data_IF_162557650111
#
_entry.id   IF_162557650111
#
_cell.length_a   1.000
_cell.length_b   1.000
_cell.length_c   1.000
_cell.angle_alpha   90.00
_cell.angle_beta   90.00
_cell.angle_gamma   90.00
#
_symmetry.space_group_name_H-M   'P 1'
#
loop_
_entity.id
_entity.type
_entity.pdbx_description
1 polymer ?
#
# COMPACT_ATOMS: atom_id res chain seq x y z
N UNK A 1 20.08 17.82 0.92
CA UNK A 1 20.52 16.48 1.35
C UNK A 1 20.38 15.89 2.11
N UNK A 2 21.03 15.91 3.28
CA UNK A 2 21.19 15.78 4.33
C UNK A 2 19.85 15.36 5.01
N UNK A 3 18.84 16.66 5.25
CA UNK A 3 17.81 16.43 6.04
C UNK A 3 16.23 15.35 5.32
N UNK A 4 16.76 15.32 3.88
CA UNK A 4 16.00 13.98 2.91
C UNK A 4 16.35 12.54 3.29
N UNK A 5 17.99 12.80 3.62
CA UNK A 5 18.34 11.33 3.77
C UNK A 5 17.76 10.83 5.66
N UNK A 6 17.83 12.18 6.30
CA UNK A 6 17.48 11.70 7.75
C UNK A 6 16.09 11.59 7.59
N UNK A 7 15.10 12.26 6.84
CA UNK A 7 13.18 12.12 6.85
C UNK A 7 13.37 10.76 6.26
N UNK A 8 14.14 9.85 5.39
CA UNK A 8 14.09 8.72 5.04
C UNK A 8 14.58 7.60 5.81
N UNK A 9 15.47 7.94 6.76
CA UNK A 9 15.76 7.40 7.82
C UNK A 9 15.23 7.84 9.17
N UNK A 10 14.30 8.89 9.31
CA UNK A 10 13.62 9.08 10.65
C UNK A 10 12.19 8.41 10.65
N UNK A 11 12.14 7.23 11.01
CA UNK A 11 10.91 6.24 11.73
C UNK A 11 10.03 6.04 10.39
N UNK A 12 9.46 6.08 9.20
CA UNK A 12 9.16 4.89 8.47
C UNK A 12 9.26 3.58 8.43
N UNK A 13 10.24 3.51 9.46
CA UNK A 13 11.15 2.18 9.91
C UNK A 13 10.82 1.59 10.38
N UNK A 14 10.07 2.50 12.02
CA UNK A 14 10.23 1.86 13.10
C UNK A 14 8.52 1.10 13.57
N UNK A 15 7.73 0.84 12.75
CA UNK A 15 6.43 0.45 13.24
C UNK A 15 6.15 -0.77 12.50
N UNK A 16 6.50 -1.93 13.01
CA UNK A 16 4.94 -3.42 12.66
C UNK A 16 4.02 -2.82 13.86
N UNK A 17 2.75 -2.93 13.07
CA UNK A 17 1.79 -2.74 13.63
C UNK A 17 1.29 -4.19 14.21
N UNK A 18 1.18 -4.32 15.24
CA UNK A 18 0.85 -5.72 15.75
C UNK A 18 1.17 -7.12 15.12
N UNK A 19 3.39 -6.92 14.89
CA UNK A 19 3.69 -7.68 14.48
C UNK A 19 3.87 -8.04 12.89
N UNK A 20 2.73 -7.13 11.94
CA UNK A 20 3.15 -6.84 10.84
C UNK A 20 4.40 -6.55 10.33
N UNK A 21 5.05 -6.73 8.98
CA UNK A 21 5.59 -5.75 8.21
C UNK A 21 4.92 -5.34 7.76
N UNK A 22 5.83 -4.29 7.50
CA UNK A 22 5.55 -3.33 5.92
C UNK A 22 4.70 -3.59 4.95
N UNK A 23 5.29 -4.30 4.69
CA UNK A 23 4.71 -5.19 2.63
C UNK A 23 3.98 -5.57 3.36
N UNK A 24 3.52 -6.37 4.06
CA UNK A 24 1.82 -7.09 4.88
C UNK A 24 0.80 -6.01 4.60
N UNK A 25 1.36 -5.00 5.89
CA UNK A 25 0.44 -3.85 6.19
C UNK A 25 -0.16 -3.00 4.63
N UNK A 26 1.01 -2.78 3.76
CA UNK A 26 0.62 -2.34 1.95
C UNK A 26 -0.04 -3.29 1.61
N UNK A 27 0.01 -4.71 1.66
CA UNK A 27 -0.93 -5.55 0.87
C UNK A 27 -2.37 -5.85 1.70
N UNK A 28 -2.63 -5.64 3.08
CA UNK A 28 -3.92 -5.54 3.50
C UNK A 28 -4.68 -3.73 3.32
N UNK A 29 -3.77 -2.74 3.08
CA UNK A 29 -4.36 -1.71 3.00
C UNK A 29 -4.90 -1.53 1.20
N UNK A 30 -4.15 -2.50 0.24
CA UNK A 30 -4.36 -2.43 -0.88
C UNK A 30 -5.92 -3.46 -1.09
N UNK A 31 -6.11 -4.64 -0.32
CA UNK A 31 -7.30 -5.47 0.15
C UNK A 31 -9.01 -4.79 0.68
N UNK A 32 -7.81 -3.95 1.47
CA UNK A 32 -8.77 -2.42 1.54
C UNK A 32 -10.15 -1.58 0.77
N UNK A 33 -8.50 -1.20 0.12
CA UNK A 33 -8.70 -0.11 -1.19
C UNK A 33 -9.44 -0.38 -2.22
N UNK A 34 -9.47 -1.94 -2.62
CA UNK A 34 -9.96 -2.80 -3.57
C UNK A 34 -11.35 -3.40 -3.46
N UNK A 35 -11.80 -3.09 -2.46
CA UNK A 35 -12.72 -3.98 -1.76
C UNK A 35 -14.58 -3.30 -2.35
N UNK A 36 -15.26 -3.35 -2.59
CA UNK A 36 -16.26 -2.53 -2.90
C UNK A 36 -17.11 -3.18 -1.67
N UNK A 37 -18.33 -2.78 -1.16
CA UNK A 37 -19.30 -3.11 -0.72
C UNK A 37 -20.16 -4.49 -0.83
N UNK A 38 -19.80 -5.93 -1.16
CA UNK A 38 -20.05 -6.66 -1.74
C UNK A 38 -19.21 -7.44 -2.55
N UNK A 39 -17.97 -6.95 -2.77
CA UNK A 39 -17.06 -7.84 -3.29
C UNK A 39 -16.55 -9.01 -2.62
N UNK A 40 -16.20 -10.02 -3.59
CA UNK A 40 -15.68 -11.26 -3.18
C UNK A 40 -13.90 -11.11 -2.90
N UNK A 41 -13.71 -9.96 -3.18
CA UNK A 41 -11.88 -9.72 -2.93
C UNK A 41 -11.35 -9.75 -4.03
N UNK A 42 -9.80 -9.64 -3.92
CA UNK A 42 -9.22 -9.10 -5.09
C UNK A 42 -7.97 -10.28 -5.87
N UNK A 43 -7.91 -10.73 -6.85
CA UNK A 43 -7.14 -11.52 -7.44
C UNK A 43 -5.45 -11.18 -7.56
N UNK A 44 -4.44 -12.27 -7.21
CA UNK A 44 -3.31 -12.16 -6.77
C UNK A 44 -2.65 -11.23 -7.99
N UNK A 45 -3.27 -11.19 -9.48
CA UNK A 45 -2.67 -10.24 -10.37
C UNK A 45 -2.83 -9.33 -10.41
N UNK A 46 -4.15 -8.39 -9.78
CA UNK A 46 -4.36 -7.56 -9.44
C UNK A 46 -3.82 -6.80 -8.42
N UNK A 47 -3.67 -6.99 -7.19
CA UNK A 47 -2.37 -6.99 -6.11
C UNK A 47 -1.43 -6.80 -6.51
N UNK A 48 -0.72 -7.63 -7.31
CA UNK A 48 0.50 -7.63 -7.43
C UNK A 48 0.89 -6.29 -8.94
N UNK A 49 -0.10 -5.54 -9.35
CA UNK A 49 0.01 -4.57 -10.57
C UNK A 49 -0.15 -3.51 -9.77
N UNK A 50 -1.17 -3.16 -8.57
CA UNK A 50 -1.69 -2.09 -7.59
C UNK A 50 -0.11 -1.66 -7.07
N UNK A 51 0.75 -3.08 -6.28
CA UNK A 51 1.44 -2.93 -5.45
C UNK A 51 2.96 -3.02 -5.65
N UNK A 52 3.19 -2.89 -7.03
CA UNK A 52 4.12 -3.40 -8.47
C UNK A 52 5.12 -4.56 -7.92
N UNK A 53 4.89 -5.25 -7.59
CA UNK A 53 6.08 -6.48 -6.94
C UNK A 53 5.17 -7.80 -8.10
N UNK A 54 6.08 -8.70 -7.80
CA UNK A 54 5.89 -10.08 -8.64
C UNK A 54 4.38 -10.80 -7.95
N UNK A 55 3.87 -11.23 -8.57
CA UNK A 55 2.74 -12.05 -8.56
C UNK A 55 3.18 -13.52 -7.15
N UNK A 56 4.50 -14.33 -7.25
CA UNK A 56 4.96 -14.84 -6.45
C UNK A 56 5.62 -13.72 -5.24
N UNK A 57 5.85 -12.62 -5.02
CA UNK A 57 6.11 -11.98 -3.33
C UNK A 57 4.71 -11.57 -3.28
N UNK A 58 3.48 -11.32 -4.05
CA UNK A 58 2.08 -11.65 -3.62
C UNK A 58 1.92 -12.58 -2.49
N UNK A 59 2.06 -13.95 -3.38
CA UNK A 59 1.63 -15.05 -2.96
C UNK A 59 2.39 -15.38 -1.43
N UNK A 60 3.50 -14.91 -1.05
CA UNK A 60 4.44 -15.21 -0.12
C UNK A 60 3.67 -14.06 1.24
N UNK A 61 3.58 -13.29 0.38
CA UNK A 61 3.01 -12.09 1.59
C UNK A 61 1.35 -12.67 1.98
N UNK A 62 0.60 -13.44 0.82
CA UNK A 62 -0.89 -13.34 1.80
C UNK A 62 -0.55 -14.70 2.25
N UNK A 63 0.02 -15.88 2.15
CA UNK A 63 0.71 -16.77 3.03
C UNK A 63 1.17 -16.18 4.50
N UNK A 64 1.69 -15.58 4.22
CA UNK A 64 1.94 -14.94 5.77
C UNK A 64 0.64 -14.27 6.65
N UNK A 65 0.04 -13.62 6.03
CA UNK A 65 -1.11 -13.15 6.46
C UNK A 65 -2.30 -14.13 6.89
N UNK A 66 -2.45 -15.23 5.87
CA UNK A 66 -3.45 -16.49 5.78
C UNK A 66 -2.79 -17.02 7.42
N UNK A 67 -1.47 -17.10 7.92
CA UNK A 67 -0.92 -18.31 9.02
C UNK A 67 -1.32 -17.01 10.25
N UNK A 68 -1.48 -15.75 10.23
CA UNK A 68 -1.49 -14.47 11.10
C UNK A 68 -3.68 -14.80 11.13
N UNK A 69 -4.33 -15.25 10.40
CA UNK A 69 -6.06 -15.09 10.44
C UNK A 69 -6.17 -13.66 9.90
N UNK A 70 -5.48 -12.70 9.13
CA UNK A 70 -5.70 -11.47 8.78
C UNK A 70 -6.18 -11.63 7.40
N UNK A 71 -6.02 -12.42 6.29
CA UNK A 71 -6.62 -12.23 5.07
C UNK A 71 -7.19 -13.69 5.50
N UNK A 72 -8.07 -14.30 4.05
CA UNK A 72 -8.79 -15.50 3.55
C UNK A 72 -8.58 -15.39 2.11
N UNK A 73 -8.45 -16.72 1.73
CA UNK A 73 -8.72 -17.02 0.14
C UNK A 73 -10.24 -17.49 0.07
N UNK A 74 -11.30 -17.14 -1.00
CA UNK A 74 -12.06 -17.33 -1.84
C UNK A 74 -12.51 -17.81 -2.83
N UNK A 75 -12.78 -18.88 -3.62
CA UNK A 75 -13.72 -19.04 -4.51
C UNK A 75 -14.12 -17.68 -5.48
N UNK A 76 -13.83 -17.81 -6.51
CA UNK A 76 -14.67 -16.75 -7.24
C UNK A 76 -16.15 -17.57 -7.71
N UNK A 77 -17.12 -16.27 -7.13
CA UNK A 77 -18.55 -16.91 -7.76
C UNK A 77 -19.08 -17.47 -8.75
N UNK A 78 -18.32 -16.46 -9.59
CA UNK A 78 -18.36 -16.89 -11.03
C UNK A 78 -16.94 -17.42 -11.87
N UNK A 79 -16.29 -17.51 -11.63
CA UNK A 79 -15.48 -18.31 -12.10
C UNK A 79 -14.72 -19.32 -10.69
N UNK A 80 -14.84 -20.13 -10.49
CA UNK A 80 -14.33 -21.00 -9.48
C UNK A 80 -12.70 -21.57 -9.98
N UNK A 81 -12.09 -21.38 -11.16
CA UNK A 81 -10.40 -21.20 -11.27
C UNK A 81 -10.16 -20.30 -10.60
N UNK A 82 -11.20 -18.72 -10.56
CA UNK A 82 -10.15 -17.82 -9.70
C UNK A 82 -10.37 -17.85 -8.46
N UNK A 83 -9.01 -17.44 -7.57
CA UNK A 83 -8.92 -17.54 -6.14
C UNK A 83 -8.94 -15.66 -5.74
N UNK A 84 -9.80 -15.36 -5.45
CA UNK A 84 -9.59 -14.07 -4.82
C UNK A 84 -9.23 -13.66 -3.37
N UNK A 85 -8.80 -12.72 -2.80
CA UNK A 85 -8.31 -12.19 -1.44
C UNK A 85 -8.69 -11.36 -0.95
N UNK A 86 -9.19 -11.34 0.59
CA UNK A 86 -9.86 -10.39 1.41
C UNK A 86 -9.72 -10.77 2.86
N UNK A 87 -9.66 -9.21 3.22
CA UNK A 87 -9.29 -9.30 4.45
C UNK A 87 -10.10 -10.14 5.65
N UNK A 88 -9.87 -10.97 6.67
CA UNK A 88 -10.64 -11.19 7.89
C UNK A 88 -11.76 -9.83 8.82
N UNK A 89 -12.20 -10.06 9.21
CA UNK A 89 -12.49 -9.22 10.93
C UNK A 89 -11.27 -8.82 11.09
N UNK A 90 -10.77 -9.71 11.48
CA UNK A 90 -9.63 -9.26 12.33
C UNK A 90 -8.50 -8.47 11.64
N UNK A 91 -8.47 -8.83 10.47
CA UNK A 91 -7.63 -7.96 9.37
C UNK A 91 -8.46 -6.49 9.03
N UNK A 92 -9.14 -6.90 8.82
CA UNK A 92 -9.84 -5.05 8.99
C UNK A 92 -9.73 -4.45 10.16
N UNK A 93 -9.98 -5.19 11.12
CA UNK A 93 -9.51 -4.46 12.71
C UNK A 93 -8.27 -3.86 12.59
N UNK A 94 -7.34 -5.09 12.55
CA UNK A 94 -6.16 -4.33 12.45
C UNK A 94 -5.50 -3.29 11.26
N UNK A 95 -6.28 -3.19 10.19
CA UNK A 95 -5.92 -1.66 9.15
C UNK A 95 -6.77 -0.95 9.84
N UNK A 96 -8.15 -0.62 11.04
CA UNK A 96 -8.58 0.53 11.27
C UNK A 96 -7.84 1.02 12.43
N UNK A 97 -7.04 -0.17 13.27
CA UNK A 97 -5.90 0.78 14.07
C UNK A 97 -5.04 1.35 13.64
N UNK A 98 -4.21 0.70 12.55
CA UNK A 98 -3.03 1.25 11.94
C UNK A 98 -3.52 2.85 11.01
N UNK A 99 -4.32 2.88 10.62
CA UNK A 99 -5.20 3.68 10.09
C UNK A 99 -5.14 5.21 11.21
N UNK A 100 -5.71 4.58 12.30
CA UNK A 100 -6.21 5.70 13.61
C UNK A 100 -4.79 6.11 14.02
N UNK A 101 -3.66 5.15 14.24
CA UNK A 101 -2.68 5.77 14.89
C UNK A 101 -1.94 6.66 13.76
N UNK A 102 -1.70 5.84 12.67
CA UNK A 102 -1.76 6.80 11.02
C UNK A 102 -1.81 8.62 11.31
N UNK A 103 -3.64 8.30 11.43
CA UNK A 103 -3.73 10.22 11.41
C UNK A 103 -3.36 10.60 12.72
N UNK A 104 -3.44 9.91 13.76
CA UNK A 104 -2.81 10.34 15.03
C UNK A 104 -1.59 10.99 14.87
N UNK A 105 -0.64 10.28 14.73
CA UNK A 105 0.97 10.74 13.93
C UNK A 105 0.73 11.96 13.10
N UNK A 106 -0.15 11.73 12.31
CA UNK A 106 -0.09 12.78 11.41
C UNK A 106 -0.64 13.89 12.02
N UNK A 107 -1.89 14.08 12.56
CA UNK A 107 -2.46 15.35 13.47
C UNK A 107 -1.16 15.59 14.68
N UNK A 108 -0.58 15.00 14.76
CA UNK A 108 0.45 15.54 16.41
C UNK A 108 1.63 16.44 15.26
N UNK A 109 1.95 15.93 14.10
CA UNK A 109 3.44 16.21 13.11
C UNK A 109 1.99 17.63 12.53
N UNK A 110 0.97 17.94 11.87
CA UNK A 110 0.44 19.28 11.84
C UNK A 110 0.02 19.87 13.04
N UNK A 111 -0.01 19.43 13.61
CA UNK A 111 -0.01 20.32 15.35
C UNK A 111 1.59 21.14 15.51
N UNK A 112 2.63 20.22 15.23
CA UNK A 112 3.96 20.89 15.42
C UNK A 112 4.39 21.75 14.73
N UNK A 113 4.05 21.24 13.09
CA UNK A 113 4.78 22.10 12.37
C UNK A 113 3.96 23.59 12.20
N UNK A 114 2.50 23.59 12.59
CA UNK A 114 1.95 24.58 12.21
C UNK A 114 0.96 24.64 10.97
N UNK A 115 -0.16 25.05 10.87
CA UNK A 115 -0.79 25.89 9.37
C UNK A 115 -0.39 26.15 8.52
N UNK A 116 1.05 27.40 8.47
CA UNK A 116 1.58 27.30 7.47
C UNK A 116 2.46 26.85 6.69
N UNK A 117 3.07 26.30 7.42
CA UNK A 117 4.56 24.75 7.29
C UNK A 117 3.86 23.61 6.75
N UNK A 118 2.79 23.37 7.49
CA UNK A 118 2.26 21.99 7.00
C UNK A 118 1.37 22.45 5.63
N UNK A 119 0.90 23.12 5.11
CA UNK A 119 0.16 23.90 3.68
C UNK A 119 1.41 23.60 2.36
N UNK A 120 2.44 24.64 3.04
CA UNK A 120 3.60 24.76 2.65
C UNK A 120 4.09 22.86 1.91
N UNK A 121 4.66 22.10 3.02
CA UNK A 121 4.77 21.22 3.36
C UNK A 121 4.05 20.00 1.97
N UNK A 122 2.75 20.01 2.43
CA UNK A 122 1.55 19.47 1.21
C UNK A 122 2.18 19.75 -0.14
N UNK A 123 2.37 20.77 -0.62
CA UNK A 123 2.76 21.94 -1.51
C UNK A 123 3.90 21.19 -2.22
N UNK A 124 4.88 21.35 -1.40
CA UNK A 124 6.35 20.66 -1.86
C UNK A 124 6.03 18.86 -2.29
N UNK A 125 5.50 18.13 -1.16
CA UNK A 125 5.16 16.94 -1.59
C UNK A 125 4.55 16.56 -2.95
N UNK A 126 3.59 17.02 -3.55
CA UNK A 126 2.67 17.12 -4.37
C UNK A 126 3.77 17.63 -5.47
N UNK A 127 4.29 18.54 -5.76
CA UNK A 127 5.78 18.56 -6.22
C UNK A 127 6.62 17.65 -6.53
N UNK A 128 6.74 16.84 -5.92
CA UNK A 128 7.55 15.95 -5.89
C UNK A 128 6.96 14.81 -6.23
N UNK A 129 6.16 14.63 -5.75
CA UNK A 129 4.89 13.48 -6.26
C UNK A 129 5.15 13.43 -7.83
N UNK A 130 4.23 14.74 -8.60
CA UNK A 130 4.27 14.98 -9.76
C UNK A 130 5.63 14.71 -10.80
N UNK A 131 6.80 14.97 -10.47
CA UNK A 131 8.07 14.72 -10.59
C UNK A 131 8.57 13.34 -10.89
N UNK A 132 7.98 12.45 -9.69
CA UNK A 132 8.49 11.03 -10.10
C UNK A 132 7.34 10.41 -11.52
N UNK A 133 5.59 10.89 -10.78
CA UNK A 133 4.98 10.19 -11.46
C UNK A 133 4.76 10.67 -13.05
N UNK A 134 5.60 11.52 -13.76
CA UNK A 134 6.52 12.31 -14.81
C UNK A 134 7.42 10.84 -14.98
N UNK A 135 8.14 10.91 -14.29
CA UNK A 135 9.45 10.06 -14.72
C UNK A 135 9.09 8.71 -15.11
N UNK A 136 8.31 8.14 -14.44
CA UNK A 136 7.69 6.89 -14.16
C UNK A 136 6.99 6.63 -15.72
N UNK A 137 5.81 7.46 -16.13
CA UNK A 137 5.30 7.65 -17.10
C UNK A 137 6.14 7.66 -18.14
N UNK A 138 7.34 8.42 -18.47
CA UNK A 138 7.93 8.08 -19.75
C UNK A 138 9.15 7.56 -19.58
N UNK A 139 9.57 6.57 -18.77
CA UNK A 139 10.25 5.18 -18.81
C UNK A 139 9.43 4.15 -19.25
N UNK A 140 8.06 4.39 -18.64
CA UNK A 140 6.95 3.39 -19.70
C UNK A 140 6.70 3.50 -21.12
N UNK A 141 6.82 4.54 -21.50
CA UNK A 141 6.42 4.88 -22.97
C UNK A 141 7.77 4.76 -23.53
N UNK A 142 9.03 4.58 -23.32
CA UNK A 142 10.43 3.89 -23.74
C UNK A 142 10.35 3.27 -24.00
N UNK A 143 9.88 2.24 -22.83
CA UNK A 143 10.55 0.42 -22.96
C UNK A 143 9.07 -0.20 -23.97
N UNK A 144 8.02 0.31 -24.17
CA UNK A 144 6.87 0.22 -25.13
C UNK A 144 7.29 -0.01 -26.78
N UNK A 145 8.34 0.77 -26.81
CA UNK A 145 8.57 1.23 -28.31
C UNK A 145 9.92 0.46 -28.75
N UNK A 146 10.42 -0.60 -27.85
CA UNK A 146 11.78 -1.27 -27.75
C UNK A 146 11.47 -2.77 -28.31
N UNK A 147 10.48 -3.24 -28.23
CA UNK A 147 9.83 -5.00 -27.89
C UNK A 147 8.95 -4.81 -29.29
N UNK A 148 9.26 -4.00 -30.72
CA UNK A 148 8.47 -4.20 -32.39
C UNK A 148 10.19 -3.51 -33.13
N UNK A 149 10.71 -3.96 -32.86
CA UNK A 149 12.25 -4.58 -33.86
C UNK A 149 12.49 -5.26 -33.62
#
# INVERSE_FOLDING_TARGET
MQAFVQFNRASWHSHSVEGSKRSEMMLMFCLRRGVEPGSSGMMVSEISHILRVTSPTVTQLIKGLENKGLVERNMDKTDRRAVRVKLTEQGMEVTRKAREKFANNFKELVDYLGEEDSEQLAVLLNKVFNFFDEKNARRNSTQSRGDDE
#
